data_IF_833940275062
#
_entry.id   IF_833940275062
#
_cell.length_a   1.000
_cell.length_b   1.000
_cell.length_c   1.000
_cell.angle_alpha   90.00
_cell.angle_beta   90.00
_cell.angle_gamma   90.00
#
_symmetry.space_group_name_H-M   'P 1'
#
loop_
_entity.id
_entity.type
_entity.pdbx_description
1 polymer ?
#
# COMPACT_ATOMS: atom_id res chain seq x y z
N UNK A 1 6.54 -11.54 -18.55
CA UNK A 1 5.57 -12.52 -18.51
C UNK A 1 4.68 -11.60 -17.70
N UNK A 2 4.86 -10.92 -16.59
CA UNK A 2 3.78 -10.10 -15.69
C UNK A 2 2.94 -8.90 -16.73
N UNK A 3 3.89 -8.83 -17.71
CA UNK A 3 3.08 -7.77 -18.53
C UNK A 3 1.90 -8.65 -19.82
N UNK A 4 2.40 -9.80 -20.08
CA UNK A 4 1.86 -10.50 -20.77
C UNK A 4 0.49 -10.95 -19.83
N UNK A 5 0.30 -11.06 -18.73
CA UNK A 5 -0.86 -11.72 -17.42
C UNK A 5 -2.17 -10.59 -17.87
N UNK A 6 -1.54 -9.21 -17.35
CA UNK A 6 -2.28 -8.58 -16.94
C UNK A 6 -2.68 -7.08 -18.02
N UNK A 7 -2.14 -7.10 -19.07
CA UNK A 7 -1.98 -6.08 -19.96
C UNK A 7 -3.17 -6.78 -21.18
N UNK A 8 -3.19 -7.49 -21.72
CA UNK A 8 -3.89 -7.98 -23.15
C UNK A 8 -5.69 -8.18 -22.48
N UNK A 9 -5.86 -7.87 -23.36
CA UNK A 9 -7.48 -7.92 -23.76
C UNK A 9 -8.00 -6.98 -22.58
N UNK A 10 -7.63 -6.07 -22.01
CA UNK A 10 -8.25 -4.79 -20.63
C UNK A 10 -9.48 -4.26 -21.33
N UNK A 11 -9.67 -3.78 -22.46
CA UNK A 11 -10.80 -3.38 -22.95
C UNK A 11 -11.78 -4.25 -23.89
N UNK A 12 -11.66 -5.44 -23.57
CA UNK A 12 -12.33 -6.52 -24.35
C UNK A 12 -13.74 -6.85 -23.84
N UNK A 13 -13.83 -6.20 -22.54
CA UNK A 13 -15.44 -6.11 -22.19
C UNK A 13 -15.61 -4.94 -21.67
N UNK A 14 -17.11 -4.58 -21.48
CA UNK A 14 -17.77 -3.00 -20.57
C UNK A 14 -16.88 -3.09 -19.16
N UNK A 15 -16.71 -1.74 -18.36
CA UNK A 15 -16.77 -1.48 -17.17
C UNK A 15 -17.73 -2.18 -16.57
N UNK A 16 -17.11 -2.73 -15.28
CA UNK A 16 -18.13 -2.99 -14.34
C UNK A 16 -19.05 -2.12 -14.24
N UNK A 17 -20.29 -2.67 -13.07
CA UNK A 17 -21.04 -1.57 -12.55
C UNK A 17 -20.41 -0.83 -11.25
N UNK A 18 -21.17 -0.04 -10.97
CA UNK A 18 -20.60 0.72 -9.74
C UNK A 18 -19.23 1.18 -9.59
N UNK A 19 -18.34 0.78 -8.93
CA UNK A 19 -16.72 1.25 -8.59
C UNK A 19 -16.21 1.84 -9.79
N UNK A 20 -16.14 1.00 -10.91
CA UNK A 20 -15.09 1.06 -12.20
C UNK A 20 -15.78 1.75 -13.13
N UNK A 21 -16.80 2.03 -13.02
CA UNK A 21 -17.45 3.34 -13.85
C UNK A 21 -17.49 4.47 -13.58
N UNK A 22 -17.80 3.78 -11.75
CA UNK A 22 -17.50 5.79 -10.89
C UNK A 22 -16.17 6.21 -11.20
N UNK A 23 -15.24 5.83 -10.86
CA UNK A 23 -13.83 6.26 -11.13
C UNK A 23 -13.64 6.65 -12.52
N UNK A 24 -13.64 5.64 -13.42
CA UNK A 24 -13.74 5.98 -14.88
C UNK A 24 -14.26 7.45 -15.38
N UNK A 25 -15.59 7.34 -14.83
CA UNK A 25 -16.48 9.12 -14.77
C UNK A 25 -15.48 9.96 -14.32
N UNK A 26 -15.05 9.56 -13.11
CA UNK A 26 -14.51 10.92 -12.22
C UNK A 26 -13.34 11.33 -13.36
N UNK A 27 -12.62 10.76 -13.70
CA UNK A 27 -11.35 10.64 -14.78
C UNK A 27 -11.64 11.43 -15.77
N UNK A 28 -12.82 10.91 -16.72
CA UNK A 28 -13.45 11.45 -17.35
C UNK A 28 -13.57 13.07 -17.31
N UNK A 29 -14.64 13.12 -16.44
CA UNK A 29 -14.57 14.63 -16.13
C UNK A 29 -13.37 15.69 -15.79
N UNK A 30 -12.77 15.10 -14.95
CA UNK A 30 -11.47 15.87 -14.63
C UNK A 30 -10.98 16.15 -16.04
N UNK A 31 -10.98 15.36 -16.91
CA UNK A 31 -10.06 15.99 -18.49
C UNK A 31 -11.08 16.80 -18.82
N UNK A 32 -12.51 16.62 -19.13
CA UNK A 32 -13.21 17.51 -19.98
C UNK A 32 -13.56 18.96 -19.35
N UNK A 33 -13.79 18.99 -17.44
CA UNK A 33 -13.71 20.04 -17.14
C UNK A 33 -12.30 20.55 -16.66
N UNK A 34 -10.84 20.24 -17.01
CA UNK A 34 -9.95 20.92 -16.64
C UNK A 34 -9.24 20.80 -15.09
N UNK A 35 -10.25 20.34 -14.47
CA UNK A 35 -10.11 20.44 -12.77
C UNK A 35 -9.67 19.26 -12.33
N UNK A 36 -8.29 19.21 -11.83
CA UNK A 36 -8.13 18.12 -11.54
C UNK A 36 -7.51 17.47 -10.08
N UNK A 37 -8.48 19.21 -9.46
CA UNK A 37 -7.93 19.09 -7.68
C UNK A 37 -9.55 18.52 -7.43
N UNK A 38 -10.54 18.40 -7.53
CA UNK A 38 -11.70 18.42 -7.16
C UNK A 38 -12.33 16.86 -7.92
N UNK A 39 -12.58 15.73 -7.48
CA UNK A 39 -13.27 14.61 -8.37
C UNK A 39 -14.78 14.94 -7.52
N UNK A 40 -14.98 14.62 -9.04
CA UNK A 40 -16.58 14.68 -9.39
C UNK A 40 -17.24 13.93 -9.94
N UNK A 41 -18.30 13.24 -9.92
CA UNK A 41 -19.72 12.69 -10.87
C UNK A 41 -20.73 13.71 -11.11
N UNK A 42 -21.09 13.23 -12.58
CA UNK A 42 -22.42 14.48 -13.17
C UNK A 42 -21.66 16.16 -12.55
N UNK A 43 -20.43 15.92 -13.13
CA UNK A 43 -20.19 17.73 -12.64
C UNK A 43 -20.83 17.97 -10.87
N UNK A 44 -20.73 17.17 -10.21
CA UNK A 44 -20.70 17.73 -9.19
C UNK A 44 -19.52 17.13 -7.93
N UNK A 45 -19.49 17.83 -7.06
CA UNK A 45 -18.03 17.21 -5.93
C UNK A 45 -18.82 16.21 -5.13
N UNK A 46 -18.07 15.07 -5.60
CA UNK A 46 -17.77 13.74 -4.92
C UNK A 46 -17.14 13.18 -3.93
N UNK A 47 -17.11 13.62 -3.02
CA UNK A 47 -16.02 13.51 -1.37
C UNK A 47 -15.67 12.36 -0.66
N UNK A 48 -16.21 11.57 -1.45
CA UNK A 48 -15.96 9.99 -1.05
C UNK A 48 -15.01 9.04 -1.16
N UNK A 49 -14.31 9.85 -2.24
CA UNK A 49 -13.02 8.91 -2.39
C UNK A 49 -11.96 9.79 -2.63
N UNK A 50 -10.69 9.65 -2.39
CA UNK A 50 -9.67 10.29 -2.48
C UNK A 50 -8.99 10.36 -4.07
N UNK A 51 -8.09 11.19 -4.42
CA UNK A 51 -7.66 11.44 -5.67
C UNK A 51 -6.97 10.78 -6.76
N UNK A 52 -6.36 10.12 -5.54
CA UNK A 52 -4.87 9.37 -6.55
C UNK A 52 -4.92 8.26 -7.58
N UNK A 53 -5.92 7.34 -7.13
CA UNK A 53 -6.06 6.43 -8.15
C UNK A 53 -6.82 7.06 -9.75
N UNK A 54 -7.69 7.96 -9.31
CA UNK A 54 -8.06 8.73 -10.35
C UNK A 54 -7.56 9.58 -11.43
N UNK A 55 -6.49 10.24 -11.26
CA UNK A 55 -4.81 11.11 -11.02
C UNK A 55 -4.49 9.95 -12.15
N UNK A 56 -4.14 8.42 -11.51
CA UNK A 56 -3.51 7.60 -12.29
C UNK A 56 -4.36 7.15 -13.70
N UNK A 57 -5.49 7.18 -14.05
CA UNK A 57 -6.64 7.21 -15.06
C UNK A 57 -6.75 8.13 -15.46
N UNK A 58 -6.66 9.14 -15.29
CA UNK A 58 -6.41 10.85 -16.39
C UNK A 58 -5.22 10.47 -16.43
N UNK A 59 -4.16 10.44 -16.27
CA UNK A 59 -2.35 10.04 -17.12
C UNK A 59 -3.09 8.69 -17.98
N UNK A 60 -3.83 7.92 -17.78
CA UNK A 60 -3.87 6.90 -18.54
C UNK A 60 -4.14 7.09 -19.92
N UNK A 61 -5.81 8.46 -19.57
CA UNK A 61 -6.48 8.36 -20.65
C UNK A 61 -6.38 9.16 -21.15
N UNK A 62 -4.94 10.43 -20.75
CA UNK A 62 -4.29 11.60 -21.79
C UNK A 62 -3.26 10.71 -22.60
N UNK A 63 -2.81 9.62 -22.08
CA UNK A 63 -2.18 8.29 -23.45
C UNK A 63 -2.76 7.76 -24.34
N UNK A 64 -3.72 7.24 -23.60
CA UNK A 64 -4.57 5.78 -24.56
C UNK A 64 -6.16 6.55 -25.12
N UNK A 65 -6.52 7.75 -24.90
CA UNK A 65 -7.90 7.96 -25.25
C UNK A 65 -8.69 7.56 -23.63
N UNK A 66 -10.06 8.11 -23.79
CA UNK A 66 -10.96 7.55 -22.67
C UNK A 66 -11.62 6.31 -23.19
N UNK A 67 -11.51 5.36 -23.24
CA UNK A 67 -11.76 3.56 -22.97
C UNK A 67 -11.73 3.23 -21.95
N UNK A 68 -12.02 1.91 -22.07
CA UNK A 68 -11.49 0.58 -21.12
C UNK A 68 -10.45 0.35 -20.66
N UNK A 69 -9.93 -0.04 -21.68
CA UNK A 69 -8.21 -0.04 -21.87
C UNK A 69 -7.61 0.91 -20.79
N UNK A 70 -7.75 2.07 -21.06
CA UNK A 70 -7.33 3.00 -20.25
C UNK A 70 -7.65 2.90 -18.96
N UNK A 71 -9.47 2.88 -18.65
CA UNK A 71 -9.69 2.74 -16.96
C UNK A 71 -8.78 1.97 -16.56
N UNK A 72 -8.75 0.76 -16.86
CA UNK A 72 -8.16 -0.28 -16.59
C UNK A 72 -6.61 -0.15 -16.81
N UNK A 73 -5.52 0.09 -17.04
CA UNK A 73 -4.52 0.16 -17.48
C UNK A 73 -3.49 0.46 -15.83
N UNK A 74 -3.82 1.18 -15.42
CA UNK A 74 -3.29 2.00 -13.99
C UNK A 74 -3.03 0.77 -13.28
N UNK A 75 -4.26 0.00 -13.08
CA UNK A 75 -3.88 -1.33 -11.96
C UNK A 75 -3.72 -2.78 -12.94
N UNK A 76 -3.36 -2.60 -14.07
CA UNK A 76 -2.64 -3.85 -14.93
C UNK A 76 -0.94 -3.49 -14.72
N UNK A 77 -0.13 -2.41 -14.47
CA UNK A 77 0.94 -1.90 -14.22
C UNK A 77 1.60 -2.12 -12.57
N UNK A 78 0.03 -1.50 -11.73
CA UNK A 78 0.36 -2.27 -10.25
C UNK A 78 0.37 -3.45 -9.87
N UNK A 79 -0.30 -4.28 -10.97
CA UNK A 79 0.17 -5.96 -10.85
C UNK A 79 1.38 -6.32 -10.95
N UNK A 80 2.11 -5.31 -12.07
CA UNK A 80 3.61 -5.64 -12.64
C UNK A 80 4.57 -5.75 -11.38
N UNK A 81 4.09 -4.06 -10.98
CA UNK A 81 5.01 -4.01 -9.68
C UNK A 81 4.71 -4.92 -8.41
N UNK A 82 3.50 -5.19 -8.13
CA UNK A 82 3.53 -6.20 -7.19
C UNK A 82 4.01 -7.14 -7.53
N UNK A 83 3.94 -7.68 -8.39
CA UNK A 83 4.99 -8.93 -8.77
C UNK A 83 6.31 -9.11 -8.18
N UNK A 84 6.73 -7.68 -8.71
CA UNK A 84 8.07 -7.27 -8.51
C UNK A 84 8.29 -6.74 -7.15
N UNK A 85 7.90 -6.24 -6.95
CA UNK A 85 7.88 -6.28 -5.04
C UNK A 85 7.50 -7.59 -4.18
N UNK A 86 6.72 -8.36 -4.33
CA UNK A 86 6.82 -9.63 -3.63
C UNK A 86 8.20 -10.55 -3.53
N UNK A 87 8.18 -10.44 -5.31
CA UNK A 87 9.68 -11.19 -5.51
C UNK A 87 10.71 -10.57 -4.72
N UNK A 88 11.12 -9.72 -4.68
CA UNK A 88 11.97 -8.75 -4.10
C UNK A 88 12.11 -8.96 -2.72
N UNK A 89 11.00 -9.01 -2.33
CA UNK A 89 10.42 -8.90 -0.55
C UNK A 89 10.90 -10.56 -0.18
N UNK A 90 10.24 -11.30 -0.91
CA UNK A 90 10.30 -12.94 -0.60
C UNK A 90 11.83 -13.25 -0.60
N UNK A 91 12.69 -12.67 -1.73
CA UNK A 91 14.15 -13.12 -1.74
C UNK A 91 14.99 -12.25 -0.93
N UNK A 92 15.08 -11.73 -0.52
CA UNK A 92 15.46 -10.84 0.87
C UNK A 92 14.69 -11.55 2.50
N UNK A 93 13.64 -12.06 2.16
CA UNK A 93 13.47 -12.56 3.82
C UNK A 93 13.99 -13.82 3.64
N UNK A 94 14.24 -14.61 2.54
CA UNK A 94 14.45 -15.79 2.16
C UNK A 94 15.51 -16.14 1.83
N UNK A 95 14.64 -16.87 0.17
CA UNK A 95 15.96 -16.51 -0.93
C UNK A 95 15.14 -16.86 -2.00
N UNK A 96 16.01 -16.73 -3.31
CA UNK A 96 15.30 -16.45 -4.76
C UNK A 96 14.26 -17.57 -4.98
N UNK A 97 14.36 -18.73 -4.79
CA UNK A 97 12.99 -19.29 -4.97
C UNK A 97 12.09 -19.38 -4.19
N UNK A 98 12.01 -19.06 -2.65
CA UNK A 98 10.73 -18.58 -2.22
C UNK A 98 10.17 -17.47 -2.86
N UNK A 99 11.04 -16.48 -3.47
CA UNK A 99 10.42 -15.20 -4.16
C UNK A 99 10.07 -15.79 -5.07
N UNK A 100 10.19 -16.48 -5.91
CA UNK A 100 9.62 -17.36 -7.27
C UNK A 100 8.11 -17.81 -7.14
N UNK A 101 8.31 -18.57 -5.83
CA UNK A 101 7.40 -19.41 -5.64
C UNK A 101 6.32 -18.37 -5.19
N UNK A 102 6.33 -17.50 -4.33
CA UNK A 102 5.58 -16.36 -3.82
C UNK A 102 4.97 -15.69 -5.09
N UNK A 103 5.31 -15.20 -6.61
CA UNK A 103 5.17 -14.79 -7.44
C UNK A 103 4.42 -15.87 -8.38
N UNK A 104 4.66 -16.73 -8.38
CA UNK A 104 3.81 -17.86 -8.87
C UNK A 104 2.07 -18.05 -8.23
N UNK A 105 2.01 -18.41 -6.90
CA UNK A 105 1.41 -18.63 -6.21
C UNK A 105 -0.13 -17.75 -6.53
N UNK A 106 1.01 -16.10 -6.16
CA UNK A 106 0.39 -14.70 -6.06
C UNK A 106 -0.79 -14.82 -7.64
N UNK A 107 0.37 -14.83 -8.68
CA UNK A 107 -0.42 -14.64 -10.20
C UNK A 107 -1.21 -15.63 -10.42
N UNK A 108 -1.19 -16.87 -9.97
CA UNK A 108 -2.45 -18.04 -9.89
C UNK A 108 -3.31 -17.78 -9.58
N UNK A 109 -3.25 -17.05 -8.56
CA UNK A 109 -4.99 -16.67 -7.57
C UNK A 109 -5.65 -16.10 -8.46
N UNK A 110 -6.63 -16.55 -7.99
CA UNK A 110 -8.14 -15.51 -8.90
C UNK A 110 -8.30 -14.57 -8.66
N UNK A 111 -8.30 -13.82 -7.64
CA UNK A 111 -8.47 -12.62 -6.88
C UNK A 111 -7.33 -11.61 -7.31
N UNK A 112 -6.44 -11.53 -7.04
CA UNK A 112 -5.14 -10.73 -7.28
C UNK A 112 -5.57 -10.64 -9.19
N UNK A 113 -5.46 -11.82 -9.77
CA UNK A 113 -5.91 -11.75 -11.48
C UNK A 113 -6.62 -11.02 -11.76
N UNK A 114 -7.89 -11.00 -11.40
CA UNK A 114 -9.57 -10.38 -11.41
C UNK A 114 -9.08 -8.53 -11.39
N UNK A 115 -8.39 -8.33 -9.82
CA UNK A 115 -8.31 -6.59 -9.31
C UNK A 115 -6.46 -6.23 -10.52
N UNK A 116 -6.17 -6.79 -10.57
CA UNK A 116 -5.26 -6.06 -11.72
C UNK A 116 -5.64 -6.18 -12.82
N UNK A 117 -7.10 -6.64 -13.26
CA UNK A 117 -7.96 -6.64 -14.62
C UNK A 117 -9.02 -5.64 -14.82
N UNK A 118 -9.42 -4.56 -13.31
CA UNK A 118 -10.56 -3.84 -13.30
C UNK A 118 -10.03 -2.53 -12.52
N UNK A 119 -10.68 -1.84 -13.14
CA UNK A 119 -10.36 -0.23 -13.03
C UNK A 119 -10.86 0.57 -11.21
N UNK A 120 -10.51 -0.68 -9.97
CA UNK A 120 -10.83 -0.38 -9.10
C UNK A 120 -9.76 0.29 -7.94
N UNK A 121 -9.98 1.07 -6.81
CA UNK A 121 -8.83 1.31 -6.35
C UNK A 121 -8.27 0.34 -5.29
N UNK A 122 -9.03 -0.68 -5.29
CA UNK A 122 -7.82 -1.34 -4.18
C UNK A 122 -6.70 -2.20 -4.43
N UNK A 123 -6.22 -2.62 -5.60
CA UNK A 123 -4.97 -2.64 -6.04
C UNK A 123 -3.97 -1.78 -5.57
N UNK A 124 -3.82 -0.68 -5.90
CA UNK A 124 -2.97 0.46 -5.88
C UNK A 124 -3.05 0.48 -4.29
N UNK A 125 -3.89 0.83 -3.16
CA UNK A 125 -4.40 0.76 -1.87
C UNK A 125 -3.62 -0.61 -1.25
N UNK A 126 -3.70 -1.60 -1.18
CA UNK A 126 -3.37 -2.65 -1.11
C UNK A 126 -1.96 -2.91 -1.21
N UNK A 127 -1.16 -2.35 -2.50
CA UNK A 127 0.42 -2.20 -2.97
C UNK A 127 1.21 -1.25 -2.18
N UNK A 128 0.26 -0.28 -1.85
CA UNK A 128 0.95 0.94 -0.73
C UNK A 128 1.04 0.71 0.79
N UNK A 129 0.48 -0.13 1.20
CA UNK A 129 -0.10 -0.58 2.09
C UNK A 129 0.96 -1.63 2.85
N UNK A 130 1.55 -2.55 1.91
CA UNK A 130 2.52 -3.55 1.78
C UNK A 130 3.80 -3.02 2.20
N UNK A 131 3.88 -2.05 0.84
CA UNK A 131 5.22 -1.40 0.97
C UNK A 131 5.19 -0.38 2.56
N UNK A 132 4.28 0.04 2.57
CA UNK A 132 4.51 0.62 3.91
C UNK A 132 4.91 -0.04 5.48
N UNK A 133 3.79 -0.97 5.29
CA UNK A 133 4.56 -2.05 6.55
C UNK A 133 5.88 -2.79 6.19
N UNK A 134 6.40 -3.01 5.13
CA UNK A 134 7.90 -3.18 5.00
C UNK A 134 8.49 -2.95 5.29
N UNK A 135 8.31 -1.24 5.09
CA UNK A 135 9.42 -0.38 5.49
C UNK A 135 9.34 0.19 7.06
N UNK A 136 8.22 0.23 7.55
CA UNK A 136 8.19 0.03 9.07
C UNK A 136 8.73 -1.50 9.96
N UNK A 137 8.44 -2.22 9.19
CA UNK A 137 9.22 -3.88 9.71
C UNK A 137 10.93 -3.47 9.51
N UNK A 138 11.44 -3.10 8.38
CA UNK A 138 12.50 -2.82 8.17
C UNK A 138 13.24 -1.37 9.15
N UNK A 139 12.99 -1.04 9.22
CA UNK A 139 12.62 0.31 10.51
C UNK A 139 13.16 -0.23 12.31
N UNK A 140 12.37 -1.38 11.95
CA UNK A 140 12.33 -2.10 13.91
C UNK A 140 12.92 -3.19 14.16
N UNK A 141 13.37 -3.73 12.64
CA UNK A 141 14.19 -5.27 12.93
C UNK A 141 15.57 -4.84 12.95
N UNK A 142 16.04 -3.64 12.31
CA UNK A 142 17.55 -3.15 12.15
C UNK A 142 17.71 -2.03 13.24
N UNK A 143 17.49 -1.79 14.33
CA UNK A 143 17.51 -1.00 15.06
C UNK A 143 18.84 -0.72 15.68
N UNK A 144 19.80 -1.34 15.71
CA UNK A 144 21.32 -1.57 16.13
C UNK A 144 22.79 -1.88 14.61
N UNK A 145 21.83 -1.81 13.67
CA UNK A 145 22.98 -2.25 12.47
C UNK A 145 23.12 -0.90 11.25
N UNK A 146 21.95 -0.45 11.41
CA UNK A 146 21.85 0.26 10.27
C UNK A 146 22.10 2.27 10.75
N UNK A 147 22.63 2.42 9.45
CA UNK A 147 23.42 3.71 9.14
C UNK A 147 22.19 4.97 10.04
N UNK A 148 22.56 5.95 10.34
CA UNK A 148 21.05 7.24 10.44
C UNK A 148 20.51 7.54 9.65
N UNK A 149 21.51 7.55 8.29
CA UNK A 149 21.09 7.69 7.14
C UNK A 149 19.60 6.89 6.01
N UNK A 150 20.21 5.85 6.74
CA UNK A 150 19.36 4.49 5.83
C UNK A 150 18.03 4.31 6.90
N UNK A 151 17.89 4.92 8.41
CA UNK A 151 17.26 5.08 9.08
C UNK A 151 16.26 5.98 8.55
N UNK A 152 16.66 7.07 8.38
CA UNK A 152 15.62 8.06 8.00
C UNK A 152 14.73 7.91 6.90
N UNK A 153 15.94 7.50 5.77
CA UNK A 153 15.07 6.73 4.38
C UNK A 153 14.32 6.31 4.47
N UNK A 154 13.74 4.75 5.45
CA UNK A 154 13.13 4.16 6.07
C UNK A 154 11.90 4.88 6.47
N UNK A 155 12.17 6.00 7.44
CA UNK A 155 11.14 6.59 8.26
C UNK A 155 10.45 7.36 6.72
N UNK A 156 11.07 7.93 5.88
CA UNK A 156 10.42 8.74 4.96
C UNK A 156 9.61 8.25 3.91
N UNK A 157 10.28 7.27 3.39
CA UNK A 157 9.23 6.08 2.47
C UNK A 157 8.52 5.70 3.50
N UNK A 158 8.78 5.03 4.93
CA UNK A 158 6.83 4.55 5.28
C UNK A 158 6.08 5.39 5.03
N UNK A 159 6.80 7.14 5.40
CA UNK A 159 5.45 8.16 5.95
C UNK A 159 5.05 8.35 4.81
N UNK A 160 5.83 8.48 3.13
CA UNK A 160 5.53 8.75 1.62
C UNK A 160 4.36 7.71 1.63
N UNK A 161 4.74 6.32 1.62
CA UNK A 161 3.50 5.21 1.26
C UNK A 161 2.17 5.05 1.95
N UNK A 162 2.83 5.77 3.30
CA UNK A 162 1.26 5.87 4.16
C UNK A 162 0.53 6.69 3.57
N UNK A 163 1.16 7.99 3.24
CA UNK A 163 0.12 9.22 2.83
C UNK A 163 -0.23 8.71 1.28
N UNK A 164 0.18 7.93 0.64
CA UNK A 164 -0.31 7.52 -1.27
C UNK A 164 -1.16 7.11 -0.89
N UNK A 165 -1.23 5.79 0.72
CA UNK A 165 -2.00 4.69 0.78
C UNK A 165 -3.63 5.52 1.25
N UNK A 166 -3.20 6.68 1.90
CA UNK A 166 -4.57 7.78 2.92
C UNK A 166 -5.02 8.26 1.05
N UNK A 167 -4.10 8.95 0.34
CA UNK A 167 -4.86 9.25 -0.74
C UNK A 167 -5.31 8.78 -1.74
N UNK A 168 -5.53 7.18 -1.88
CA UNK A 168 -6.18 6.48 -2.57
C UNK A 168 -7.53 6.32 -1.79
N UNK A 169 -7.59 5.74 -0.77
CA UNK A 169 -8.55 4.79 -0.06
C UNK A 169 -8.84 6.08 1.53
N UNK A 170 -8.34 6.97 1.73
CA UNK A 170 -8.96 7.95 2.63
C UNK A 170 -8.32 7.41 4.25
N UNK A 171 -8.79 7.72 5.33
CA UNK A 171 -8.38 7.20 7.10
C UNK A 171 -7.82 5.74 7.21
N UNK A 172 -8.58 5.00 6.12
CA UNK A 172 -8.89 3.61 6.30
C UNK A 172 -7.06 3.07 6.44
N UNK A 173 -6.54 3.84 5.94
CA UNK A 173 -5.36 3.65 5.77
C UNK A 173 -4.15 3.65 6.91
N UNK A 174 -4.50 4.58 8.02
CA UNK A 174 -4.37 4.72 8.80
C UNK A 174 -4.35 3.81 9.85
N UNK A 175 -5.95 3.37 9.94
CA UNK A 175 -7.00 2.26 10.40
C UNK A 175 -5.44 1.27 11.01
N UNK A 176 -5.41 0.76 9.30
CA UNK A 176 -4.71 -0.82 8.77
C UNK A 176 -3.31 -0.86 9.74
N UNK A 177 -2.53 0.83 9.23
CA UNK A 177 -0.94 0.82 9.50
C UNK A 177 -0.64 0.62 11.30
N UNK A 178 -1.74 1.59 11.72
CA UNK A 178 -1.82 1.79 13.44
C UNK A 178 -2.45 0.57 14.00
N UNK A 179 -3.06 -0.18 13.60
CA UNK A 179 -3.40 -1.71 14.26
C UNK A 179 -2.53 -2.50 14.19
N UNK A 180 -1.41 -2.07 12.65
CA UNK A 180 -0.38 -3.06 12.70
C UNK A 180 0.77 -2.86 13.37
N UNK A 181 1.41 -1.70 13.51
CA UNK A 181 1.90 -0.87 14.80
C UNK A 181 1.63 -1.51 15.89
N UNK A 182 0.62 -1.16 16.41
CA UNK A 182 0.18 -1.62 17.78
C UNK A 182 0.14 -2.84 18.23
N UNK A 183 -0.18 -3.74 17.11
CA UNK A 183 0.25 -5.24 17.03
C UNK A 183 1.89 -5.60 17.91
N UNK A 184 2.59 -5.18 16.96
CA UNK A 184 3.94 -4.72 16.95
C UNK A 184 4.65 -4.85 18.33
N UNK A 185 4.03 -3.45 18.25
CA UNK A 185 4.66 -2.60 19.60
C UNK A 185 3.48 -3.56 21.16
N UNK A 186 2.85 -3.85 21.32
CA UNK A 186 1.98 -4.37 22.50
C UNK A 186 2.75 -5.54 22.93
N UNK A 187 3.53 -6.37 22.63
CA UNK A 187 4.70 -7.38 23.32
C UNK A 187 5.31 -6.17 24.04
N UNK A 188 6.44 -5.48 23.74
CA UNK A 188 7.02 -4.67 24.07
C UNK A 188 6.71 -3.95 25.41
N UNK A 189 5.75 -2.97 24.73
CA UNK A 189 5.03 -2.61 26.36
C UNK A 189 4.68 -3.20 26.96
N UNK A 190 3.95 -4.44 27.13
CA UNK A 190 3.58 -5.50 28.06
C UNK A 190 4.41 -6.00 29.01
N UNK A 191 5.84 -6.21 28.26
CA UNK A 191 6.99 -6.31 28.88
C UNK A 191 7.66 -5.51 29.61
N UNK A 192 8.02 -3.99 29.10
CA UNK A 192 8.39 -2.60 30.32
C UNK A 192 7.45 -3.07 31.11
N UNK A 193 5.59 -2.97 31.11
CA UNK A 193 4.73 -2.91 31.83
C UNK A 193 5.58 -3.79 33.33
N UNK A 194 5.54 -4.94 32.95
CA UNK A 194 5.80 -6.27 33.81
C UNK A 194 7.05 -5.69 34.54
N UNK A 195 7.81 -5.47 33.75
CA UNK A 195 9.16 -5.00 34.33
C UNK A 195 9.31 -4.14 36.09
N UNK A 196 8.46 -2.84 35.08
CA UNK A 196 8.49 -2.18 35.86
C UNK A 196 7.84 -1.95 37.30
N UNK A 197 6.24 -3.32 37.11
CA UNK A 197 5.81 -3.30 38.48
C UNK A 197 6.58 -4.64 39.36
N UNK A 198 7.53 -5.22 38.66
CA UNK A 198 8.45 -5.87 39.20
C UNK A 198 9.70 -5.44 39.83
N UNK A 199 10.16 -4.23 39.44
CA UNK A 199 11.00 -3.23 39.72
C UNK A 199 9.99 -2.42 41.39
N UNK A 200 9.16 -2.01 40.91
CA UNK A 200 8.35 -1.74 42.51
C UNK A 200 8.17 -2.15 43.42
N UNK A 201 8.15 -3.67 43.19
CA UNK A 201 7.26 -4.70 44.23
C UNK A 201 8.67 -5.42 44.96
N UNK A 202 10.50 -5.28 44.16
CA UNK A 202 11.11 -5.40 44.90
C UNK A 202 12.41 -4.62 45.00
N UNK A 203 12.23 -3.18 45.46
CA UNK A 203 13.38 -1.80 45.40
C UNK A 203 14.39 -2.70 45.62
N UNK A 204 15.66 -2.08 45.00
CA UNK A 204 16.60 -2.76 45.32
C UNK A 204 17.39 -2.32 46.97
N UNK A 205 17.47 -3.58 47.57
CA UNK A 205 18.19 -3.73 49.02
C UNK A 205 19.09 -2.54 48.98
N UNK A 206 18.91 -1.62 49.79
CA UNK A 206 20.04 -0.75 50.04
C UNK A 206 21.56 -0.78 50.46
N UNK A 207 22.15 -1.11 49.25
CA UNK A 207 23.88 -1.62 50.11
C UNK A 207 24.16 -0.36 50.94
N UNK A 208 24.57 -0.82 52.38
CA UNK A 208 24.75 0.13 52.89
C UNK A 208 26.40 -0.26 52.80
N UNK A 209 26.49 0.99 52.14
CA UNK A 209 28.31 1.28 52.34
C UNK A 209 28.60 1.48 54.05
N UNK A 210 29.60 0.62 54.74
CA UNK A 210 30.21 0.84 55.87
C UNK A 210 31.15 1.56 55.51
N UNK A 211 31.34 2.69 55.97
CA UNK A 211 32.71 3.45 56.16
C UNK A 211 33.71 2.64 56.65
#
# INVERSE_FOLDING_TARGET
IAALLFIPFLGGVHLFDWDEINFAECAREMIVSHNYLNVQIDFKPFWEKPPLFIWMQVLSMKAFGINEFAARFPNAVCGIITLLVIFNIGKKLFDERFGLWWVIVYAGSILPHFYFRSGIIDPWFNLLIFIAIWFFVQLNTNTGVISPGKRFLYAALWGSFTGLAILTKGPTALLIIGLVASIAYLPHFLILVIIKKKKKKNPPLFTLRFR
#
